data_IF_876926877476
#
_entry.id   IF_876926877476
#
_cell.length_a   1.000
_cell.length_b   1.000
_cell.length_c   1.000
_cell.angle_alpha   90.00
_cell.angle_beta   90.00
_cell.angle_gamma   90.00
#
_symmetry.space_group_name_H-M   'P 1'
#
loop_
_entity.id
_entity.type
_entity.pdbx_description
1 polymer ?
#
# COMPACT_ATOMS: atom_id res chain seq x y z
N UNK A 1 16.99 -14.44 11.74
CA UNK A 1 16.19 -13.74 12.56
C UNK A 1 16.27 -12.28 11.89
N UNK A 2 17.04 -11.44 11.67
CA UNK A 2 17.09 -10.30 10.72
C UNK A 2 16.71 -10.20 9.91
N UNK A 3 16.67 -10.99 8.94
CA UNK A 3 15.94 -10.64 7.40
C UNK A 3 14.03 -11.16 7.90
N UNK A 4 13.43 -11.97 8.46
CA UNK A 4 12.05 -11.99 8.99
C UNK A 4 11.70 -10.38 9.62
N UNK A 5 12.52 -10.29 10.46
CA UNK A 5 12.20 -8.74 11.10
C UNK A 5 12.39 -7.54 9.92
N UNK A 6 12.80 -7.80 8.93
CA UNK A 6 13.37 -6.28 8.46
C UNK A 6 11.87 -6.68 7.32
N UNK A 7 11.38 -8.03 6.98
CA UNK A 7 10.26 -8.25 6.19
C UNK A 7 8.79 -8.09 6.51
N UNK A 8 8.87 -8.33 7.59
CA UNK A 8 7.04 -7.42 8.82
C UNK A 8 7.47 -5.71 9.05
N UNK A 9 8.78 -4.99 9.07
CA UNK A 9 9.16 -4.09 9.04
C UNK A 9 8.27 -3.30 7.65
N UNK A 10 8.91 -3.96 6.67
CA UNK A 10 8.65 -3.79 5.19
C UNK A 10 6.32 -3.61 5.35
N UNK A 11 6.06 -4.72 5.74
CA UNK A 11 4.64 -4.93 5.67
C UNK A 11 3.70 -4.00 6.58
N UNK A 12 4.65 -3.79 7.26
CA UNK A 12 3.50 -2.49 8.31
C UNK A 12 3.78 -1.15 7.94
N UNK A 13 4.93 -1.03 7.32
CA UNK A 13 5.33 0.57 6.36
C UNK A 13 4.34 0.38 5.17
N UNK A 14 3.89 -0.81 4.52
CA UNK A 14 3.22 -0.69 3.53
C UNK A 14 1.48 -0.42 4.29
N UNK A 15 1.24 -1.22 5.22
CA UNK A 15 -0.26 -1.59 5.61
C UNK A 15 -0.56 -0.12 6.05
N UNK A 16 0.61 0.83 6.70
CA UNK A 16 0.51 2.28 7.44
C UNK A 16 0.48 3.23 6.11
N UNK A 17 0.93 2.55 5.04
CA UNK A 17 0.87 3.88 4.02
C UNK A 17 -0.46 3.90 3.20
N UNK A 18 -1.03 2.77 3.29
CA UNK A 18 -2.51 2.24 2.66
C UNK A 18 -3.31 3.50 3.58
N UNK A 19 -2.95 2.91 4.33
CA UNK A 19 -4.21 3.14 5.43
C UNK A 19 -4.34 4.60 5.56
N UNK A 20 -3.62 5.41 5.44
CA UNK A 20 -3.01 6.87 5.70
C UNK A 20 -3.56 7.78 3.96
N UNK A 21 -3.92 6.82 3.29
CA UNK A 21 -4.87 6.75 1.71
C UNK A 21 -6.15 6.48 2.44
N UNK A 22 -6.49 5.45 2.72
CA UNK A 22 -7.61 5.10 3.01
C UNK A 22 -8.20 6.03 3.94
N UNK A 23 -7.77 6.71 4.76
CA UNK A 23 -8.30 7.88 5.87
C UNK A 23 -8.64 8.96 5.33
N UNK A 24 -8.04 9.44 4.08
CA UNK A 24 -8.49 10.34 3.69
C UNK A 24 -9.66 10.38 3.09
N UNK A 25 -10.49 9.33 2.86
CA UNK A 25 -11.75 8.84 1.83
C UNK A 25 -11.57 9.48 0.15
N UNK A 26 -10.75 10.33 -0.13
CA UNK A 26 -10.64 11.03 -1.08
C UNK A 26 -10.80 10.24 -2.12
N UNK A 27 -10.08 8.85 -2.43
CA UNK A 27 -9.94 7.77 -3.63
C UNK A 27 -11.01 6.45 -2.89
N UNK A 28 -11.49 6.14 -4.10
CA UNK A 28 -11.68 4.70 -4.00
C UNK A 28 -10.59 3.83 -3.93
N UNK A 29 -10.61 2.79 -2.87
CA UNK A 29 -9.11 2.08 -2.82
C UNK A 29 -9.31 1.38 -3.95
N UNK A 30 -9.79 0.92 -4.81
CA UNK A 30 -9.71 -0.17 -6.01
C UNK A 30 -9.87 0.93 -7.50
N UNK A 31 -9.36 2.14 -7.47
CA UNK A 31 -9.12 2.93 -8.22
C UNK A 31 -7.75 3.21 -7.94
N UNK A 32 -6.72 2.69 -8.44
CA UNK A 32 -5.03 2.43 -8.47
C UNK A 32 -4.47 3.69 -9.11
N UNK A 33 -5.17 4.06 -10.36
CA UNK A 33 -4.51 5.07 -10.53
C UNK A 33 -4.21 6.87 -9.43
N UNK A 34 -5.51 6.96 -9.07
CA UNK A 34 -5.62 8.06 -8.34
C UNK A 34 -5.42 7.72 -6.86
N UNK A 35 -5.39 5.95 -6.47
CA UNK A 35 -4.61 6.01 -5.24
C UNK A 35 -2.89 6.07 -5.76
N UNK A 36 -2.40 6.06 -6.20
CA UNK A 36 -1.19 6.15 -6.67
C UNK A 36 -0.63 7.73 -6.18
N UNK A 37 -1.49 8.62 -7.57
CA UNK A 37 -1.31 9.74 -7.47
C UNK A 37 -1.42 10.51 -5.80
N UNK A 38 -2.63 9.91 -5.36
CA UNK A 38 -2.55 10.53 -4.28
C UNK A 38 -1.45 9.94 -2.73
N UNK A 39 -0.93 8.68 -3.28
CA UNK A 39 0.31 8.31 -2.71
C UNK A 39 1.55 8.89 -3.01
N UNK A 40 1.40 9.33 -4.09
CA UNK A 40 2.47 10.47 -4.36
C UNK A 40 2.56 11.56 -3.63
N UNK A 41 1.35 12.37 -3.68
CA UNK A 41 1.26 13.85 -2.75
C UNK A 41 1.53 13.61 -1.19
N UNK A 42 1.10 12.34 -0.62
CA UNK A 42 1.32 12.42 0.63
C UNK A 42 2.89 11.51 0.90
N UNK A 43 3.56 11.34 -0.12
CA UNK A 43 4.88 11.01 -0.22
C UNK A 43 4.93 9.33 0.48
N UNK A 44 4.47 8.54 0.41
CA UNK A 44 3.81 7.22 0.86
C UNK A 44 4.56 6.24 -0.31
N UNK A 45 6.08 6.69 -0.76
CA UNK A 45 7.06 6.41 -1.50
C UNK A 45 7.17 4.92 -2.00
N UNK A 46 6.27 3.63 -0.93
CA UNK A 46 6.59 2.52 -0.48
C UNK A 46 5.37 1.57 -1.23
N UNK A 47 3.78 2.52 -1.40
CA UNK A 47 2.90 2.21 -1.83
C UNK A 47 2.99 2.75 -3.06
N UNK A 48 3.40 3.33 -3.17
CA UNK A 48 3.85 3.89 -4.92
C UNK A 48 4.49 3.07 -5.36
N UNK A 49 6.00 2.73 -5.24
CA UNK A 49 6.47 1.46 -5.62
C UNK A 49 5.51 -0.13 -5.89
N UNK A 50 4.94 -0.18 -4.60
CA UNK A 50 4.19 -1.37 -4.48
C UNK A 50 3.29 -1.39 -5.46
N UNK A 51 2.49 -0.76 -6.10
CA UNK A 51 1.42 -0.51 -6.82
C UNK A 51 1.97 -0.30 -8.50
N UNK A 52 3.08 -0.19 -8.83
CA UNK A 52 3.67 -0.88 -9.97
C UNK A 52 4.64 -1.52 -10.41
N UNK A 53 5.31 -2.78 -9.12
CA UNK A 53 5.49 -3.50 -9.17
C UNK A 53 4.40 -4.99 -8.89
N UNK A 54 3.64 -4.37 -8.22
CA UNK A 54 2.59 -5.74 -7.51
C UNK A 54 1.26 -5.41 -6.98
N UNK A 55 0.91 -4.54 -8.72
CA UNK A 55 -0.84 -4.24 -8.24
C UNK A 55 -1.75 -5.42 -8.24
N UNK A 56 -1.57 -6.61 -8.51
CA UNK A 56 -2.42 -8.00 -8.03
C UNK A 56 -2.35 -7.94 -6.73
N UNK A 57 -0.86 -7.88 -6.02
CA UNK A 57 -1.08 -8.55 -4.71
C UNK A 57 -2.00 -7.00 -3.85
N UNK A 58 -2.12 -5.87 -4.18
CA UNK A 58 -2.61 -4.57 -3.74
C UNK A 58 -3.87 -4.73 -3.63
N UNK A 59 -4.48 -5.36 -4.50
CA UNK A 59 -5.97 -6.00 -5.25
C UNK A 59 -6.16 -6.42 -4.03
N UNK A 60 -5.56 -7.63 -4.14
CA UNK A 60 -5.72 -9.05 -3.09
C UNK A 60 -6.05 -8.31 -1.50
N UNK A 61 -4.65 -7.69 -1.20
CA UNK A 61 -5.04 -6.80 0.19
C UNK A 61 -6.19 -6.11 0.65
N UNK A 62 -6.28 -5.18 -0.21
CA UNK A 62 -8.00 -3.96 -0.27
C UNK A 62 -9.12 -5.24 -0.16
N UNK A 63 -9.21 -6.68 -0.96
CA UNK A 63 -10.59 -7.53 -0.96
C UNK A 63 -10.42 -8.28 0.90
N UNK A 64 -8.88 -8.76 1.10
CA UNK A 64 -9.24 -9.83 2.27
C UNK A 64 -8.12 -9.13 3.30
N UNK A 65 -7.74 -8.02 3.14
CA UNK A 65 -6.84 -7.73 4.46
C UNK A 65 -5.34 -8.34 4.78
N UNK A 66 -5.26 -9.23 4.06
CA UNK A 66 -3.91 -9.96 3.63
C UNK A 66 -2.65 -9.98 2.53
N UNK A 67 -1.23 -10.20 3.10
CA UNK A 67 -0.75 -9.70 1.92
C UNK A 67 0.24 -11.33 1.60
N UNK A 68 -0.31 -11.89 0.63
CA UNK A 68 0.31 -13.20 -0.07
C UNK A 68 1.46 -12.56 -0.80
#
# INVERSE_FOLDING_TARGET
MDRIKKELALRDQLRNEIDKIRNTGEVNMFDVPNVKRLAYYYNCHYLVRFLEERRADYINFILTGNFE
#
